data_IF_662272827195
#
_entry.id   IF_662272827195
#
_cell.length_a   1.000
_cell.length_b   1.000
_cell.length_c   1.000
_cell.angle_alpha   90.00
_cell.angle_beta   90.00
_cell.angle_gamma   90.00
#
_symmetry.space_group_name_H-M   'P 1'
#
loop_
_entity.id
_entity.type
_entity.pdbx_description
1 polymer ?
#
# COMPACT_ATOMS: atom_id res chain seq x y z
N UNK A 1 5.96 -26.05 6.38
CA UNK A 1 6.66 -24.82 7.29
C UNK A 1 5.53 -23.61 7.36
N UNK A 2 5.65 -22.45 8.19
CA UNK A 2 5.14 -21.59 8.25
C UNK A 2 4.92 -20.50 6.40
N UNK A 3 6.11 -20.59 5.70
CA UNK A 3 6.47 -20.45 4.49
C UNK A 3 5.99 -20.98 3.40
N UNK A 4 5.44 -22.42 3.61
CA UNK A 4 4.66 -23.11 2.89
C UNK A 4 3.08 -23.00 3.04
N UNK A 5 2.93 -21.93 3.58
CA UNK A 5 1.54 -21.18 4.02
C UNK A 5 1.44 -20.45 3.03
N UNK A 6 0.08 -20.41 2.27
CA UNK A 6 -0.16 -19.25 1.12
C UNK A 6 -0.88 -17.81 1.84
N UNK A 7 -1.45 -18.23 3.11
CA UNK A 7 -1.62 -16.72 4.25
C UNK A 7 -0.35 -16.49 4.66
N UNK A 8 0.91 -16.82 4.94
CA UNK A 8 1.46 -16.38 5.15
C UNK A 8 2.07 -15.24 5.10
N UNK A 9 2.13 -13.82 5.66
CA UNK A 9 2.53 -12.60 5.69
C UNK A 9 3.58 -12.13 6.25
N UNK A 10 4.75 -11.87 5.92
CA UNK A 10 6.20 -11.56 6.50
C UNK A 10 5.85 -9.75 6.32
N UNK A 11 6.16 -9.32 7.21
CA UNK A 11 6.43 -7.73 7.49
C UNK A 11 7.58 -7.08 7.59
N UNK A 12 8.17 -6.37 6.27
CA UNK A 12 9.28 -5.39 6.61
C UNK A 12 10.23 -6.25 5.61
N UNK A 13 10.71 -7.34 6.20
CA UNK A 13 11.77 -7.89 5.44
C UNK A 13 12.95 -7.30 4.91
N UNK A 14 13.64 -6.34 6.16
CA UNK A 14 14.77 -5.90 5.50
C UNK A 14 15.83 -6.62 5.76
N UNK A 15 16.31 -7.40 6.71
CA UNK A 15 17.42 -8.24 6.91
C UNK A 15 17.41 -9.27 6.82
N UNK A 16 17.34 -9.80 5.51
CA UNK A 16 17.30 -11.01 4.70
C UNK A 16 18.72 -11.32 4.56
N UNK A 17 19.57 -12.28 4.60
CA UNK A 17 20.76 -13.01 4.19
C UNK A 17 20.41 -13.62 2.91
N UNK A 18 21.51 -14.03 2.36
CA UNK A 18 21.37 -15.19 0.60
C UNK A 18 20.65 -16.30 0.63
N UNK A 19 20.32 -16.82 1.29
CA UNK A 19 19.83 -18.45 2.03
C UNK A 19 18.50 -18.18 2.34
N UNK A 20 17.96 -17.00 3.42
CA UNK A 20 16.61 -16.80 3.61
C UNK A 20 15.84 -16.20 2.57
N UNK A 21 16.50 -15.37 1.34
CA UNK A 21 15.98 -14.43 0.47
C UNK A 21 15.45 -16.02 -0.31
N UNK A 22 16.57 -16.87 -0.56
CA UNK A 22 16.35 -18.13 -1.72
C UNK A 22 15.22 -18.79 -1.41
N UNK A 23 15.32 -18.89 0.43
CA UNK A 23 14.32 -19.83 1.16
C UNK A 23 12.94 -19.09 0.35
N UNK A 24 12.49 -17.86 0.58
CA UNK A 24 11.40 -17.06 0.83
C UNK A 24 11.15 -16.70 -0.80
N UNK A 25 11.99 -16.59 -1.83
CA UNK A 25 12.06 -16.80 -3.48
C UNK A 25 11.16 -18.16 -3.62
N UNK A 26 11.21 -19.22 -2.71
CA UNK A 26 10.97 -20.38 -3.35
C UNK A 26 9.49 -21.08 -2.48
N UNK A 27 9.01 -19.97 -1.41
CA UNK A 27 8.13 -20.31 -0.51
C UNK A 27 6.38 -19.69 -1.57
N UNK A 28 5.60 -19.50 -0.52
CA UNK A 28 4.15 -19.30 -0.85
C UNK A 28 4.04 -18.30 -0.07
N UNK A 29 4.64 -17.50 1.00
CA UNK A 29 4.54 -16.60 1.59
C UNK A 29 4.53 -15.26 0.81
N UNK A 30 3.99 -13.95 1.64
CA UNK A 30 4.00 -12.96 1.04
C UNK A 30 4.81 -12.05 1.44
N UNK A 31 5.47 -11.06 1.02
CA UNK A 31 6.23 -10.01 2.20
C UNK A 31 5.32 -8.65 1.70
N UNK A 32 5.63 -7.80 2.86
CA UNK A 32 4.88 -6.81 3.22
C UNK A 32 5.84 -5.34 2.88
N UNK A 33 5.88 -4.70 2.29
CA UNK A 33 6.89 -3.55 2.27
C UNK A 33 6.34 -1.88 3.22
N UNK A 34 6.88 -2.14 4.01
CA UNK A 34 6.00 -0.72 5.14
C UNK A 34 7.68 0.15 5.03
N UNK A 35 8.16 0.60 3.83
CA UNK A 35 8.90 1.51 3.07
C UNK A 35 8.97 2.45 4.37
N UNK A 36 8.04 3.42 4.44
CA UNK A 36 8.19 4.35 5.06
C UNK A 36 8.58 4.35 6.59
N UNK A 37 7.63 3.64 7.41
CA UNK A 37 8.01 2.90 8.72
C UNK A 37 9.32 2.74 8.80
N UNK A 38 10.29 2.01 8.00
CA UNK A 38 11.45 1.55 7.84
C UNK A 38 12.19 2.89 7.84
N UNK A 39 11.79 3.47 6.96
CA UNK A 39 12.71 4.96 6.88
C UNK A 39 12.98 6.15 8.03
N UNK A 40 11.37 6.02 8.58
CA UNK A 40 11.46 6.46 10.04
C UNK A 40 12.18 6.15 11.21
N UNK A 41 12.32 4.69 11.30
CA UNK A 41 12.72 4.50 12.36
C UNK A 41 14.27 3.68 12.13
N UNK A 42 14.98 4.35 11.20
CA UNK A 42 15.71 3.73 10.37
C UNK A 42 16.42 2.35 10.77
N UNK A 43 15.95 1.84 10.26
CA UNK A 43 16.27 0.29 10.34
C UNK A 43 16.60 -0.42 9.13
N UNK A 44 16.53 0.31 8.03
CA UNK A 44 17.34 0.00 6.71
C UNK A 44 16.66 -0.03 5.63
N UNK A 45 16.58 -0.08 4.64
CA UNK A 45 16.43 -0.27 3.08
C UNK A 45 16.13 -1.76 2.42
N UNK A 46 15.26 -1.84 1.98
CA UNK A 46 14.69 -3.09 1.72
C UNK A 46 15.13 -3.15 0.51
N UNK A 47 15.31 -4.69 -0.39
CA UNK A 47 16.33 -4.99 -1.60
C UNK A 47 15.28 -6.00 -1.87
N UNK A 48 14.66 -5.87 -3.06
CA UNK A 48 14.05 -7.46 -3.73
C UNK A 48 14.91 -8.01 -4.76
N UNK A 49 16.61 -7.89 -4.58
CA UNK A 49 17.55 -8.45 -5.18
C UNK A 49 17.16 -10.47 -4.53
N UNK A 50 16.79 -11.29 -5.73
CA UNK A 50 17.08 -12.64 -5.33
C UNK A 50 15.63 -12.73 -4.58
N UNK A 51 14.85 -12.17 -4.58
CA UNK A 51 13.24 -12.60 -3.85
C UNK A 51 12.18 -12.69 -5.34
N UNK A 52 11.37 -13.10 -4.61
CA UNK A 52 10.07 -13.51 -5.70
C UNK A 52 9.44 -12.52 -5.72
N UNK A 53 7.98 -13.11 -6.58
CA UNK A 53 7.48 -11.62 -7.17
C UNK A 53 6.47 -11.49 -5.60
N UNK A 54 5.40 -12.36 -5.03
CA UNK A 54 5.08 -12.19 -3.97
C UNK A 54 5.53 -11.06 -2.79
N UNK A 55 5.56 -9.70 -3.20
CA UNK A 55 5.60 -8.70 -2.91
C UNK A 55 4.71 -7.72 -3.01
N UNK A 56 4.30 -6.91 -1.57
CA UNK A 56 2.94 -5.68 -1.62
C UNK A 56 3.75 -4.98 -0.67
N UNK A 57 2.59 -3.81 -0.82
CA UNK A 57 2.75 -2.46 0.30
C UNK A 57 1.62 -2.38 1.61
N UNK A 58 2.54 -2.10 2.45
CA UNK A 58 1.79 -1.55 3.58
C UNK A 58 2.17 -0.59 4.09
N UNK A 59 1.22 0.44 5.50
CA UNK A 59 1.52 1.63 5.45
C UNK A 59 2.04 1.35 7.21
N UNK A 60 2.16 0.42 7.77
CA UNK A 60 2.51 0.25 8.54
C UNK A 60 1.48 1.02 9.99
N UNK A 61 0.34 1.42 9.48
CA UNK A 61 -0.31 1.86 10.72
C UNK A 61 -0.01 3.44 10.70
N UNK A 62 1.35 4.19 9.70
CA UNK A 62 1.02 5.52 9.81
C UNK A 62 0.68 6.34 9.31
N UNK A 63 -0.19 6.20 8.34
CA UNK A 63 -1.79 6.57 7.63
C UNK A 63 -2.00 5.47 7.08
N UNK A 64 -3.09 6.05 5.86
CA UNK A 64 -4.13 5.17 5.28
C UNK A 64 -3.93 5.28 3.76
N UNK A 65 -2.97 6.07 3.37
CA UNK A 65 -2.61 6.32 1.51
C UNK A 65 -1.73 5.29 1.14
N UNK A 66 -1.87 4.75 0.11
CA UNK A 66 -1.08 3.52 -0.20
C UNK A 66 -1.05 3.89 -1.20
N UNK A 67 -1.29 5.17 -2.35
CA UNK A 67 -0.85 5.44 -3.36
C UNK A 67 0.64 6.65 -3.24
N UNK A 68 0.83 7.66 -1.61
CA UNK A 68 2.40 7.76 -1.07
C UNK A 68 2.78 6.75 -1.01
N UNK A 69 2.63 5.36 -0.07
CA UNK A 69 3.40 4.40 0.02
C UNK A 69 3.66 3.83 -0.81
N UNK A 70 3.29 3.70 -2.02
CA UNK A 70 3.74 2.62 -3.67
C UNK A 70 4.91 3.83 -4.37
N UNK A 71 4.91 5.14 -4.05
CA UNK A 71 5.51 6.57 -4.81
C UNK A 71 7.12 6.59 -3.90
N UNK A 72 6.54 5.88 -2.37
CA UNK A 72 7.99 5.94 -1.17
C UNK A 72 8.79 5.03 -1.55
N UNK A 73 8.40 3.68 -2.22
CA UNK A 73 8.97 2.55 -2.32
C UNK A 73 9.55 2.92 -3.38
N UNK A 74 8.76 3.55 -4.88
CA UNK A 74 9.48 3.64 -6.11
C UNK A 74 10.70 4.29 -5.90
N UNK A 75 10.70 5.59 -5.04
CA UNK A 75 12.16 6.44 -4.95
C UNK A 75 12.94 6.12 -4.02
N UNK A 76 12.52 5.13 -2.88
CA UNK A 76 13.72 4.58 -2.29
C UNK A 76 14.32 3.61 -3.21
N UNK A 77 13.61 2.49 -4.06
CA UNK A 77 14.36 1.68 -4.39
C UNK A 77 15.22 2.23 -5.60
N UNK A 78 14.89 3.47 -6.08
CA UNK A 78 16.25 4.15 -7.23
C UNK A 78 17.57 3.84 -7.60
N UNK A 79 17.95 4.15 -5.84
CA UNK A 79 19.13 3.63 -5.15
C UNK A 79 19.76 1.95 -5.33
N UNK A 80 18.78 1.57 -4.94
CA UNK A 80 18.74 0.33 -4.57
C UNK A 80 18.22 -1.30 -5.45
N UNK A 81 17.21 -0.87 -5.88
CA UNK A 81 16.83 -2.03 -6.92
C UNK A 81 16.56 -1.12 -8.31
N UNK A 82 16.74 -0.31 -8.58
CA UNK A 82 16.44 0.39 -9.60
C UNK A 82 15.14 -0.01 -10.20
N UNK A 83 13.82 -0.19 -9.89
CA UNK A 83 12.65 -0.65 -9.99
C UNK A 83 11.81 -0.16 -10.77
N UNK A 84 11.48 -0.77 -12.04
CA UNK A 84 10.86 0.43 -13.19
C UNK A 84 9.09 0.94 -12.45
N UNK A 85 8.36 1.46 -13.10
CA UNK A 85 7.08 2.21 -12.30
C UNK A 85 6.08 0.91 -12.66
N UNK A 86 6.28 0.04 -13.58
CA UNK A 86 5.67 -1.05 -13.84
C UNK A 86 5.46 -2.30 -13.00
N UNK A 87 6.50 -2.33 -12.27
CA UNK A 87 6.76 -3.56 -11.50
C UNK A 87 6.26 -2.50 -10.11
N UNK A 88 6.53 -0.85 -9.84
CA UNK A 88 6.09 -1.13 -8.33
C UNK A 88 4.18 -1.22 -8.37
N UNK A 89 3.86 -0.49 -9.90
CA UNK A 89 2.24 -0.31 -9.96
C UNK A 89 1.86 -2.28 -9.39
N UNK A 90 2.54 -2.61 -10.47
CA UNK A 90 2.27 -4.40 -10.26
C UNK A 90 2.07 -4.97 -8.93
N UNK A 91 3.30 -5.08 -8.18
CA UNK A 91 3.69 -4.92 -6.43
C UNK A 91 2.22 -4.05 -5.54
N UNK A 92 1.74 -2.66 -6.33
CA UNK A 92 0.71 -2.84 -5.43
C UNK A 92 -0.67 -2.71 -5.55
N UNK A 93 -0.90 -3.48 -6.67
CA UNK A 93 -1.60 -4.27 -7.39
C UNK A 93 -1.77 -5.75 -6.80
N UNK A 94 -0.53 -6.15 -6.27
CA UNK A 94 -0.53 -7.81 -5.59
C UNK A 94 -1.14 -8.44 -4.51
N UNK A 95 -2.00 -7.28 -3.75
CA UNK A 95 -2.66 -7.28 -2.75
C UNK A 95 -4.14 -8.15 -3.35
N UNK A 96 -4.60 -7.53 -4.64
CA UNK A 96 -5.60 -8.40 -5.36
C UNK A 96 -5.47 -9.88 -5.62
N UNK A 97 -3.92 -9.83 -5.67
CA UNK A 97 -3.56 -11.58 -6.23
C UNK A 97 -3.49 -12.30 -4.41
N UNK A 98 -3.05 -11.49 -3.75
CA UNK A 98 -3.17 -12.16 -2.26
C UNK A 98 -4.41 -12.77 -1.97
N UNK A 99 -5.19 -11.85 -2.08
CA UNK A 99 -6.87 -12.13 -1.89
C UNK A 99 -7.19 -13.15 -2.50
N UNK A 100 -7.14 -13.35 -3.69
CA UNK A 100 -7.65 -14.27 -4.85
C UNK A 100 -7.27 -15.58 -4.54
N UNK A 101 -5.97 -15.10 -4.54
CA UNK A 101 -5.03 -17.14 -4.35
C UNK A 101 -5.79 -17.79 -3.11
N UNK A 102 -6.10 -16.55 -1.77
CA UNK A 102 -6.48 -17.08 -0.84
C UNK A 102 -7.88 -17.55 -0.02
N UNK A 103 -8.59 -17.11 -1.40
CA UNK A 103 -10.14 -17.31 -1.75
C UNK A 103 -10.83 -16.19 -0.29
N UNK A 104 -10.46 -14.79 -0.19
CA UNK A 104 -10.57 -13.96 0.46
C UNK A 104 -11.45 -12.78 -0.15
N UNK A 105 -12.16 -12.34 0.63
CA UNK A 105 -13.07 -11.00 -0.25
C UNK A 105 -12.12 -9.81 0.66
N UNK A 106 -12.60 -8.86 -0.86
CA UNK A 106 -11.96 -8.11 -0.25
C UNK A 106 -11.62 -6.80 -2.10
N UNK A 107 -11.43 -8.39 -3.04
CA UNK A 107 -11.24 -7.47 -4.13
C UNK A 107 -12.19 -8.26 -5.15
N UNK A 108 -13.44 -7.46 -5.34
CA UNK A 108 -14.39 -7.78 -6.00
C UNK A 108 -14.73 -7.03 -7.55
N UNK A 109 -14.95 -7.62 -8.30
CA UNK A 109 -15.63 -6.43 -9.45
C UNK A 109 -16.43 -5.47 -9.32
N UNK A 110 -16.78 -4.93 -8.30
CA UNK A 110 -17.56 -3.51 -7.75
C UNK A 110 -16.69 -2.64 -6.73
N UNK A 111 -15.53 -2.83 -6.82
CA UNK A 111 -14.13 -2.18 -6.16
C UNK A 111 -13.85 -1.09 -6.85
N UNK A 112 -13.86 0.31 -7.06
CA UNK A 112 -13.66 1.87 -7.87
C UNK A 112 -13.20 2.76 -7.31
N UNK A 113 -12.15 3.25 -8.18
CA UNK A 113 -12.07 4.75 -7.28
C UNK A 113 -12.01 5.61 -8.66
N UNK A 114 -12.38 6.69 -8.59
CA UNK A 114 -12.62 7.79 -9.48
C UNK A 114 -11.90 9.17 -9.29
N UNK A 115 -10.84 9.31 -9.64
CA UNK A 115 -9.77 10.55 -10.03
C UNK A 115 -10.32 11.79 -10.46
N UNK A 116 -10.46 12.38 -10.09
CA UNK A 116 -10.49 13.79 -10.50
C UNK A 116 -9.30 14.66 -10.40
N UNK A 117 -8.61 14.36 -11.44
CA UNK A 117 -6.98 14.66 -11.99
C UNK A 117 -7.15 15.44 -13.42
N UNK A 118 -6.76 16.79 -13.22
CA UNK A 118 -6.60 17.30 -14.32
C UNK A 118 -4.76 17.59 -13.92
N UNK A 119 -5.07 17.09 -15.80
CA UNK A 119 -3.37 16.65 -15.89
C UNK A 119 -2.78 17.85 -16.93
N UNK A 120 -1.66 17.69 -16.99
CA UNK A 120 -1.17 19.03 -17.66
C UNK A 120 -0.61 18.46 -19.54
N UNK A 121 -0.69 17.05 -19.56
CA UNK A 121 -0.65 16.38 -20.93
C UNK A 121 -1.80 15.43 -20.42
N UNK A 122 -1.82 14.80 -22.15
CA UNK A 122 -2.93 13.99 -22.24
C UNK A 122 -2.91 12.68 -21.79
N UNK A 123 -4.00 12.49 -21.06
CA UNK A 123 -3.57 10.85 -20.11
C UNK A 123 -4.09 9.49 -20.93
N UNK A 124 -3.07 8.50 -21.27
CA UNK A 124 -2.96 7.83 -21.88
C UNK A 124 -2.67 6.73 -21.43
N UNK A 125 -2.80 4.77 -22.36
CA UNK A 125 -2.11 3.84 -21.43
C UNK A 125 -0.99 4.03 -21.15
N UNK A 126 0.37 4.63 -22.72
CA UNK A 126 1.23 4.45 -22.35
C UNK A 126 2.43 5.73 -21.45
N UNK A 127 1.52 7.12 -20.80
CA UNK A 127 1.87 7.85 -19.98
C UNK A 127 1.30 7.42 -18.67
N UNK A 128 0.26 6.34 -18.60
CA UNK A 128 -0.43 6.54 -16.77
C UNK A 128 0.68 6.33 -15.54
N UNK A 129 1.56 5.47 -16.10
CA UNK A 129 2.64 5.09 -15.01
C UNK A 129 3.37 6.08 -14.25
N UNK A 130 3.48 7.36 -15.33
CA UNK A 130 3.91 8.62 -15.05
C UNK A 130 3.17 9.47 -13.91
N UNK A 131 1.97 8.92 -14.66
CA UNK A 131 0.58 10.31 -14.16
C UNK A 131 0.75 9.55 -12.79
N UNK A 132 0.51 8.45 -12.53
CA UNK A 132 0.90 7.60 -11.18
C UNK A 132 1.64 7.99 -10.04
N UNK A 133 2.91 7.72 -10.66
CA UNK A 133 4.12 8.15 -9.87
C UNK A 133 4.47 9.84 -9.39
N UNK A 134 4.16 10.30 -10.65
CA UNK A 134 4.34 12.18 -10.38
C UNK A 134 3.42 13.09 -9.99
N UNK A 135 1.93 12.63 -10.38
CA UNK A 135 1.08 13.06 -10.69
C UNK A 135 -0.12 13.08 -9.41
N UNK A 136 -1.05 11.88 -10.24
CA UNK A 136 -1.76 11.60 -9.15
C UNK A 136 -1.71 11.32 -7.77
N UNK A 137 -2.59 12.42 -6.86
CA UNK A 137 -2.44 12.57 -5.17
C UNK A 137 -3.55 12.00 -4.43
N UNK A 138 -3.57 11.54 -3.51
CA UNK A 138 -5.01 11.05 -2.60
C UNK A 138 -6.10 12.14 -2.83
N UNK A 139 -5.88 13.49 -2.87
CA UNK A 139 -6.33 14.83 -2.70
C UNK A 139 -7.38 14.18 -4.35
N UNK A 140 -6.65 13.84 -5.32
CA UNK A 140 -7.88 13.87 -6.37
C UNK A 140 -8.81 12.56 -6.44
N UNK A 141 -8.71 11.46 -5.23
CA UNK A 141 -9.96 10.17 -5.21
C UNK A 141 -11.09 11.58 -4.82
N UNK A 142 -11.70 11.42 -5.85
CA UNK A 142 -13.73 12.13 -6.09
C UNK A 142 -14.40 11.23 -5.81
N UNK A 143 -14.62 9.92 -5.87
CA UNK A 143 -15.30 9.33 -5.72
C UNK A 143 -14.53 7.60 -5.41
N UNK A 144 -15.20 6.67 -4.37
CA UNK A 144 -14.89 5.49 -3.60
C UNK A 144 -16.13 4.41 -3.56
N UNK A 145 -16.01 3.59 -4.66
CA UNK A 145 -16.97 2.66 -4.59
C UNK A 145 -16.59 1.39 -3.74
N UNK A 146 -16.76 0.94 -2.62
CA UNK A 146 -16.41 -0.59 -2.40
C UNK A 146 -17.31 -1.37 -2.25
N UNK A 147 -17.43 -2.59 -3.07
CA UNK A 147 -18.75 -3.34 -3.11
C UNK A 147 -20.01 -3.30 -3.62
N UNK A 148 -19.54 -1.93 -4.26
CA UNK A 148 -20.85 -1.54 -5.32
C UNK A 148 -21.59 -0.45 -4.33
N UNK A 149 -21.45 -0.14 -3.32
CA UNK A 149 -21.59 0.80 -2.29
C UNK A 149 -20.64 2.22 -2.28
N UNK A 150 -21.16 3.11 -2.37
CA UNK A 150 -20.69 4.79 -2.75
C UNK A 150 -20.06 4.75 -1.37
N UNK A 151 -18.99 5.05 -0.94
CA UNK A 151 -18.44 5.51 0.19
C UNK A 151 -17.98 6.62 0.65
N UNK A 152 -16.95 6.74 -0.39
CA UNK A 152 -16.93 8.22 -0.76
C UNK A 152 -17.82 9.05 -1.87
N UNK A 153 -18.30 9.99 -1.77
CA UNK A 153 -18.86 10.69 -2.55
C UNK A 153 -18.31 12.34 -2.54
N UNK A 154 -18.13 12.93 -3.78
CA UNK A 154 -17.39 14.14 -4.03
C UNK A 154 -16.33 14.45 -2.84
N UNK A 155 -15.16 14.02 -2.48
CA UNK A 155 -14.30 13.75 -1.60
C UNK A 155 -14.60 13.34 -0.05
N UNK A 156 -16.26 13.35 -0.07
CA UNK A 156 -16.67 13.02 1.68
C UNK A 156 -17.14 11.98 1.67
N UNK A 157 -16.66 11.16 3.24
CA UNK A 157 -17.34 9.99 3.53
C UNK A 157 -18.89 10.04 3.62
N UNK A 158 -19.38 9.05 3.41
CA UNK A 158 -20.81 8.65 3.51
C UNK A 158 -21.55 8.08 4.28
N UNK A 159 -20.63 6.76 4.64
CA UNK A 159 -20.40 6.08 5.89
C UNK A 159 -20.56 6.43 7.56
N UNK A 160 -19.49 7.85 7.20
CA UNK A 160 -19.44 8.78 8.84
C UNK A 160 -19.34 9.85 9.12
N UNK A 161 -19.36 10.96 9.93
CA UNK A 161 -19.74 12.05 10.46
C UNK A 161 -18.39 11.99 10.95
N UNK A 162 -17.18 12.79 9.88
CA UNK A 162 -15.86 12.92 9.78
C UNK A 162 -15.99 14.36 11.13
N UNK A 163 -16.66 15.00 11.65
CA UNK A 163 -16.35 15.76 12.23
C UNK A 163 -16.36 14.85 14.03
N UNK A 164 -17.53 14.06 13.94
CA UNK A 164 -17.60 13.02 14.74
C UNK A 164 -16.56 12.55 15.22
N UNK A 165 -16.39 11.77 14.37
CA UNK A 165 -14.83 10.81 14.38
C UNK A 165 -13.91 11.58 15.24
N UNK A 166 -13.62 12.96 14.24
CA UNK A 166 -12.46 13.72 14.77
C UNK A 166 -12.52 13.95 15.92
N UNK A 167 -13.49 14.77 16.56
CA UNK A 167 -13.99 14.74 18.16
C UNK A 167 -13.87 13.58 18.97
N UNK A 168 -14.19 12.67 18.39
CA UNK A 168 -13.96 11.20 19.40
C UNK A 168 -12.33 10.61 19.49
N UNK A 169 -12.10 10.98 18.37
CA UNK A 169 -10.67 10.60 18.80
C UNK A 169 -9.81 11.48 18.76
N UNK A 170 -10.09 12.67 19.29
CA UNK A 170 -9.57 13.63 20.26
C UNK A 170 -9.70 13.18 21.51
N UNK A 171 -10.82 13.10 21.95
CA UNK A 171 -11.69 12.75 22.85
C UNK A 171 -10.25 11.03 23.62
N UNK A 172 -10.52 9.95 22.97
CA UNK A 172 -9.37 9.07 23.23
C UNK A 172 -8.17 9.37 23.42
N UNK A 173 -7.31 10.05 22.30
CA UNK A 173 -6.36 10.59 22.54
C UNK A 173 -5.76 11.34 23.93
N UNK A 174 -6.54 12.24 24.12
CA UNK A 174 -6.67 12.70 26.00
C UNK A 174 -6.57 12.05 26.54
N UNK A 175 -7.54 11.03 26.64
CA UNK A 175 -7.65 9.94 27.62
C UNK A 175 -6.65 9.18 27.63
N UNK A 176 -5.82 8.84 26.50
CA UNK A 176 -4.40 7.67 26.84
C UNK A 176 -3.34 8.64 27.68
N UNK A 177 -3.47 9.78 26.82
CA UNK A 177 -2.23 10.71 27.23
C UNK A 177 -2.05 10.95 28.88
N UNK A 178 -3.26 11.19 29.22
CA UNK A 178 -3.26 11.28 30.92
C UNK A 178 -3.32 9.59 31.76
N UNK A 179 -3.51 8.49 30.96
CA UNK A 179 -2.98 7.30 31.50
C UNK A 179 -1.58 6.84 31.40
N UNK A 180 -0.62 7.65 30.78
CA UNK A 180 0.63 7.74 30.21
C UNK A 180 1.50 8.34 30.74
N UNK A 181 0.64 9.70 30.82
CA UNK A 181 1.57 10.56 31.90
C UNK A 181 1.44 10.37 33.33
#
# INVERSE_FOLDING_TARGET
>A
NVLDLPKTILAHCIHLNDEERKLLKNSEAWIVLNIESNIKNNVGNFSSARLGENIMFGTDGMHSDMLRSAKAVYFNSLRIDKTAPEKIYERLRNVSHYLYQNNLDGDGENNLVVLDYTSPTDLNQDNFLSHFIYGIESKHIQHVISNGKLIVKDRQLTTVNESDMLEFSMEMGNKLWKKLS
#
